data_IF_553660662552
#
_entry.id   IF_553660662552
#
_cell.length_a   1.000
_cell.length_b   1.000
_cell.length_c   1.000
_cell.angle_alpha   90.00
_cell.angle_beta   90.00
_cell.angle_gamma   90.00
#
_symmetry.space_group_name_H-M   'P 1'
#
loop_
_entity.id
_entity.type
_entity.pdbx_description
1 polymer ?
#
# COMPACT_ATOMS: atom_id res chain seq x y z
N UNK A 1 -14.24 3.96 -16.50
CA UNK A 1 -13.48 2.71 -15.70
C UNK A 1 -11.80 3.03 -15.63
N UNK A 2 -11.44 2.75 -14.43
CA UNK A 2 -10.54 2.17 -14.14
C UNK A 2 -9.89 1.39 -14.77
N UNK A 3 -8.50 0.85 -15.23
CA UNK A 3 -8.26 -0.47 -15.48
C UNK A 3 -7.63 -1.08 -14.10
N UNK A 4 -7.62 -2.43 -14.10
CA UNK A 4 -6.76 -3.13 -12.90
C UNK A 4 -5.47 -2.73 -12.82
N UNK A 5 -4.63 -2.77 -13.61
CA UNK A 5 -3.19 -2.32 -13.24
C UNK A 5 -3.03 -0.81 -13.35
N UNK A 6 -4.23 0.33 -13.95
CA UNK A 6 -4.51 1.58 -13.00
C UNK A 6 -4.36 1.50 -11.26
N UNK A 7 -5.10 0.54 -11.67
CA UNK A 7 -5.45 0.65 -9.93
C UNK A 7 -4.29 0.31 -8.77
N UNK A 8 -3.68 -0.57 -9.60
CA UNK A 8 -2.45 -1.24 -8.21
C UNK A 8 -1.69 -0.52 -8.23
N UNK A 9 -1.26 0.59 -9.82
CA UNK A 9 -0.32 1.18 -9.51
C UNK A 9 -0.36 2.34 -8.66
N UNK A 10 -1.72 3.01 -8.79
CA UNK A 10 -2.36 4.08 -7.75
C UNK A 10 -1.88 3.63 -6.26
N UNK A 11 -2.53 1.80 -5.93
CA UNK A 11 -2.48 1.35 -4.25
C UNK A 11 -0.95 1.29 -4.29
N UNK A 12 0.37 1.05 -5.20
CA UNK A 12 1.15 0.92 -4.90
C UNK A 12 2.05 1.89 -4.39
N UNK A 13 1.99 3.18 -4.78
CA UNK A 13 2.45 4.61 -4.72
C UNK A 13 1.96 4.95 -3.29
N UNK A 14 1.27 4.32 -2.69
CA UNK A 14 0.61 4.78 -1.36
C UNK A 14 0.96 3.37 -0.50
N UNK A 15 1.89 2.74 -0.84
CA UNK A 15 2.53 1.66 -0.03
C UNK A 15 1.40 0.28 0.10
N UNK A 16 -0.04 0.05 -0.77
CA UNK A 16 -0.82 -1.19 -0.77
C UNK A 16 -0.16 -1.89 -1.67
N UNK A 17 -0.09 -3.17 -1.37
CA UNK A 17 0.21 -4.50 -2.01
C UNK A 17 -0.85 -5.37 -2.58
N UNK A 18 -1.28 -5.43 -3.86
CA UNK A 18 -2.44 -5.99 -4.25
C UNK A 18 -1.81 -7.12 -4.71
N UNK A 19 -2.32 -8.44 -4.23
CA UNK A 19 -1.93 -9.93 -4.70
C UNK A 19 -3.32 -10.27 -6.14
N UNK A 20 -3.11 -10.49 -7.12
CA UNK A 20 -3.95 -11.33 -7.46
C UNK A 20 -3.63 -12.89 -7.67
N UNK A 21 -4.65 -13.71 -7.74
CA UNK A 21 -4.51 -15.11 -7.89
C UNK A 21 -5.72 -15.58 -8.72
N UNK A 22 -5.34 -16.28 -9.68
CA UNK A 22 -6.86 -17.01 -10.92
C UNK A 22 -6.84 -18.16 -10.07
N UNK A 23 -8.21 -18.86 -9.38
CA UNK A 23 -8.59 -19.98 -9.14
C UNK A 23 -9.61 -19.81 -10.01
N UNK A 24 -9.03 -21.42 -10.51
CA UNK A 24 -10.02 -22.47 -11.27
C UNK A 24 -11.51 -22.40 -10.52
N UNK A 25 -12.43 -22.31 -11.04
CA UNK A 25 -13.84 -22.94 -9.99
C UNK A 25 -14.32 -24.00 -10.78
N UNK A 26 -15.03 -24.65 -10.38
CA UNK A 26 -15.47 -26.07 -9.96
C UNK A 26 -16.13 -26.32 -11.66
N UNK A 27 -16.37 -25.50 -12.19
CA UNK A 27 -17.47 -25.38 -13.03
C UNK A 27 -16.73 -24.48 -14.94
N UNK A 28 -15.46 -24.46 -15.16
CA UNK A 28 -15.16 -23.61 -15.89
C UNK A 28 -14.66 -22.23 -15.60
N UNK A 29 -15.42 -22.05 -14.68
CA UNK A 29 -15.63 -20.20 -15.10
C UNK A 29 -13.73 -20.18 -13.84
N UNK A 30 -13.08 -18.82 -14.28
CA UNK A 30 -12.50 -18.57 -13.37
C UNK A 30 -13.04 -17.47 -12.25
N UNK A 31 -12.26 -18.02 -11.11
CA UNK A 31 -12.69 -16.68 -9.91
C UNK A 31 -10.89 -15.94 -9.82
N UNK A 32 -11.30 -14.73 -9.49
CA UNK A 32 -10.21 -14.09 -8.81
C UNK A 32 -10.22 -13.78 -7.61
N UNK A 33 -9.40 -13.98 -7.00
CA UNK A 33 -8.65 -13.65 -5.91
C UNK A 33 -7.91 -12.81 -5.71
N UNK A 34 -8.25 -11.29 -5.33
CA UNK A 34 -7.36 -9.87 -4.97
C UNK A 34 -7.08 -10.22 -3.62
N UNK A 35 -6.04 -10.25 -3.15
CA UNK A 35 -5.48 -10.10 -1.52
C UNK A 35 -5.09 -8.63 -1.75
N UNK A 36 -5.48 -7.75 -0.64
CA UNK A 36 -4.82 -6.51 -0.47
C UNK A 36 -4.30 -6.32 0.86
N UNK A 37 -3.62 -6.20 1.07
CA UNK A 37 -1.93 -6.08 2.21
C UNK A 37 -1.44 -4.21 2.05
N UNK A 38 -1.13 -4.27 3.67
CA UNK A 38 0.13 -2.93 3.54
C UNK A 38 1.45 -3.70 3.31
N UNK A 39 2.38 -2.60 2.26
CA UNK A 39 3.24 -2.96 1.46
C UNK A 39 4.73 -2.73 2.79
N UNK A 40 4.98 -3.92 3.44
CA UNK A 40 6.10 -4.47 4.46
C UNK A 40 7.65 -3.97 4.30
N UNK A 41 7.57 -2.88 3.77
CA UNK A 41 9.02 -2.51 3.14
C UNK A 41 9.63 -1.20 3.91
N UNK A 42 10.70 -1.98 4.84
CA UNK A 42 11.78 -1.42 5.99
C UNK A 42 11.43 -0.59 6.87
N UNK A 43 12.05 -1.52 7.91
CA UNK A 43 11.86 -0.84 9.47
C UNK A 43 10.78 -0.12 10.58
N UNK A 44 9.23 -0.41 10.12
CA UNK A 44 8.45 0.16 11.40
C UNK A 44 7.41 -1.26 11.51
N UNK A 45 7.70 -2.50 11.45
CA UNK A 45 8.11 -4.04 11.52
C UNK A 45 6.95 -4.09 12.60
N UNK A 46 7.05 -3.25 13.68
CA UNK A 46 6.04 -3.66 15.31
C UNK A 46 5.52 -2.67 15.71
N UNK A 47 4.74 -2.26 14.80
CA UNK A 47 3.63 -0.81 15.43
C UNK A 47 2.35 -0.68 14.43
N UNK A 48 2.66 -0.78 13.26
CA UNK A 48 1.42 -0.65 11.89
C UNK A 48 0.65 -1.56 12.16
N UNK A 49 -0.91 -1.37 12.38
CA UNK A 49 -2.31 -2.48 11.95
C UNK A 49 -1.66 -2.81 10.48
N UNK A 50 -1.79 -4.30 10.34
CA UNK A 50 -1.79 -4.92 8.87
C UNK A 50 -3.18 -5.52 8.50
N UNK A 51 -3.33 -5.09 7.37
CA UNK A 51 -5.07 -5.18 7.01
C UNK A 51 -4.52 -5.95 5.55
N UNK A 52 -5.54 -7.00 5.60
CA UNK A 52 -5.82 -7.87 4.87
C UNK A 52 -6.98 -8.49 4.45
N UNK A 53 -7.40 -8.04 2.99
CA UNK A 53 -8.82 -8.22 2.75
C UNK A 53 -8.67 -9.53 1.59
N UNK A 54 -9.56 -10.26 1.37
CA UNK A 54 -9.91 -11.03 0.27
C UNK A 54 -11.35 -10.63 -0.53
N UNK A 55 -11.11 -10.47 -1.98
CA UNK A 55 -11.84 -10.31 -2.95
C UNK A 55 -12.12 -11.41 -3.50
N UNK A 56 -13.19 -11.89 -3.95
CA UNK A 56 -13.77 -12.97 -5.00
C UNK A 56 -14.59 -12.33 -6.29
N UNK A 57 -14.20 -12.30 -7.13
CA UNK A 57 -14.76 -11.98 -8.96
C UNK A 57 -15.09 -12.64 -9.35
N UNK A 58 -15.84 -12.86 -10.68
CA UNK A 58 -16.18 -13.84 -11.60
C UNK A 58 -15.07 -13.17 -13.23
N UNK A 59 -15.64 -11.52 -12.80
CA UNK A 59 -14.40 -10.81 -13.85
C UNK A 59 -13.34 -9.77 -12.90
N UNK A 60 -12.43 -9.98 -14.26
CA UNK A 60 -11.31 -8.42 -13.52
C UNK A 60 -12.25 -7.05 -12.72
N UNK A 61 -13.66 -6.67 -13.35
CA UNK A 61 -14.41 -5.86 -13.08
C UNK A 61 -14.62 -6.09 -11.61
N UNK A 62 -15.22 -7.08 -11.40
CA UNK A 62 -16.26 -7.45 -9.81
C UNK A 62 -14.70 -7.00 -8.87
N UNK A 63 -13.73 -7.50 -9.50
CA UNK A 63 -12.50 -7.29 -8.47
C UNK A 63 -12.21 -6.05 -8.20
N UNK A 64 -11.49 -5.36 -9.12
CA UNK A 64 -12.02 -4.07 -9.21
C UNK A 64 -13.11 -3.02 -8.30
N UNK A 65 -13.97 -3.30 -9.01
CA UNK A 65 -15.54 -3.21 -7.61
C UNK A 65 -15.70 -3.57 -6.41
N UNK A 66 -15.03 -4.59 -6.03
CA UNK A 66 -14.61 -5.08 -4.50
C UNK A 66 -13.17 -4.29 -4.14
N UNK A 67 -12.67 -3.69 -4.84
CA UNK A 67 -11.34 -3.13 -4.05
C UNK A 67 -11.77 -1.31 -3.91
N UNK A 68 -12.53 -1.19 -4.59
CA UNK A 68 -12.89 0.13 -4.54
C UNK A 68 -14.08 0.38 -3.69
N UNK A 69 -14.91 -0.51 -3.46
CA UNK A 69 -16.06 -0.64 -2.33
C UNK A 69 -15.36 -0.96 -1.02
N UNK A 70 -14.61 -1.15 -0.72
CA UNK A 70 -13.73 -1.50 0.56
C UNK A 70 -12.43 -0.93 0.77
N UNK A 71 -11.86 -0.15 -0.11
CA UNK A 71 -10.74 0.73 0.06
C UNK A 71 -10.94 2.07 0.67
N UNK A 72 -12.22 2.47 1.05
CA UNK A 72 -12.62 3.67 2.02
C UNK A 72 -12.31 3.04 3.45
N UNK A 73 -12.80 1.49 3.72
CA UNK A 73 -12.51 1.20 4.94
C UNK A 73 -11.04 1.41 5.80
N UNK A 74 -10.27 1.28 5.02
CA UNK A 74 -8.83 0.90 5.07
C UNK A 74 -8.29 2.33 4.64
N UNK A 75 -8.86 3.43 4.14
CA UNK A 75 -7.87 4.49 3.91
C UNK A 75 -7.86 5.42 5.06
N UNK A 76 -8.64 5.38 6.14
CA UNK A 76 -7.91 6.15 7.34
C UNK A 76 -6.61 5.93 8.17
N UNK A 77 -5.95 4.14 7.57
CA UNK A 77 -4.78 3.45 8.14
C UNK A 77 -3.70 3.63 6.99
N UNK A 78 -4.24 3.83 5.85
CA UNK A 78 -3.03 4.24 4.62
C UNK A 78 -2.81 5.80 5.11
N UNK A 79 -3.78 6.83 5.01
CA UNK A 79 -3.25 8.08 5.27
C UNK A 79 -2.76 8.72 6.84
N UNK A 80 -3.08 7.68 7.78
CA UNK A 80 -2.18 7.79 8.93
C UNK A 80 -0.64 7.33 9.03
N UNK A 81 -0.69 6.31 7.86
CA UNK A 81 0.85 5.84 7.44
C UNK A 81 1.73 6.58 6.46
N UNK A 82 0.79 7.83 5.34
CA UNK A 82 1.34 8.33 4.92
C UNK A 82 1.70 9.56 5.29
N UNK A 83 0.85 10.29 6.73
CA UNK A 83 1.31 11.25 7.32
C UNK A 83 2.51 10.80 8.38
N UNK A 84 2.68 9.84 8.98
CA UNK A 84 3.84 8.89 9.71
C UNK A 84 5.21 9.27 9.36
N UNK A 85 5.23 8.72 7.64
CA UNK A 85 6.26 8.51 6.91
C UNK A 85 6.85 10.09 6.72
N UNK A 86 5.67 10.71 6.50
CA UNK A 86 6.09 12.31 6.21
C UNK A 86 6.63 13.17 7.16
N UNK A 87 6.48 12.91 8.56
CA UNK A 87 6.86 13.50 9.38
C UNK A 87 7.97 12.87 9.90
N UNK A 88 8.24 11.07 9.77
CA UNK A 88 9.99 11.00 10.21
C UNK A 88 11.33 11.51 8.93
N UNK A 89 10.47 11.54 7.57
CA UNK A 89 11.14 12.31 6.58
C UNK A 89 11.88 13.55 6.83
N UNK A 90 10.12 14.20 7.50
CA UNK A 90 11.06 15.85 7.90
C UNK A 90 11.69 15.55 9.30
N UNK A 91 11.59 15.01 10.25
CA UNK A 91 12.71 14.41 11.22
C UNK A 91 14.19 14.19 10.94
N UNK A 92 14.32 13.24 9.88
CA UNK A 92 15.63 12.92 9.75
C UNK A 92 16.45 13.51 8.72
N UNK A 93 15.54 14.85 7.58
CA UNK A 93 16.10 15.63 7.30
C UNK A 93 16.25 17.13 8.22
N UNK A 94 15.71 17.28 9.12
CA UNK A 94 16.30 18.17 10.58
C UNK A 94 17.14 17.86 10.91
N UNK A 95 17.67 16.52 11.07
CA UNK A 95 18.86 15.99 11.77
C UNK A 95 20.26 15.95 11.08
N UNK A 96 19.84 16.41 9.69
CA UNK A 96 21.48 16.35 8.63
C UNK A 96 22.23 17.15 8.34
N UNK A 97 21.27 18.42 9.48
CA UNK A 97 22.43 19.74 9.18
C UNK A 97 23.60 20.06 11.08
N UNK A 98 23.79 18.65 11.24
CA UNK A 98 24.91 18.76 12.28
C UNK A 98 26.21 18.38 12.01
N UNK A 99 26.72 17.80 10.84
CA UNK A 99 27.95 17.45 10.20
C UNK A 99 28.55 18.80 9.30
N UNK A 100 28.17 19.90 9.52
CA UNK A 100 29.08 20.64 8.61
C UNK A 100 29.58 22.15 9.61
N UNK A 101 30.25 21.34 10.68
CA UNK A 101 31.17 21.99 11.48
C UNK A 101 32.94 22.38 9.81
N UNK A 102 32.75 23.46 9.52
CA UNK A 102 33.62 23.75 8.54
C UNK A 102 35.05 23.55 10.01
N UNK A 103 36.39 22.20 10.00
CA UNK A 103 37.44 22.61 10.32
C UNK A 103 38.02 23.05 9.89
N UNK A 104 38.44 24.97 9.71
CA UNK A 104 39.42 25.71 9.36
C UNK A 104 39.36 26.59 10.61
N UNK A 105 41.03 26.66 10.84
CA UNK A 105 41.56 27.67 11.06
C UNK A 105 41.64 28.17 12.70
N UNK A 106 42.22 27.76 14.12
CA UNK A 106 43.23 28.03 14.47
C UNK A 106 44.31 27.75 15.58
#
# INVERSE_FOLDING_TARGET
MKTFDTLIDELFKRDVKVSLAVMSGRLGRAHYKAVVETATSLELSSSWPVFQFTILGQSMDDVVSGIEERLPLVEPIIKAREEHKARQWREFEGRGAHDAVPKEAA
#
